data_IF_587498191434
#
_entry.id   IF_587498191434
#
_cell.length_a   1.000
_cell.length_b   1.000
_cell.length_c   1.000
_cell.angle_alpha   90.00
_cell.angle_beta   90.00
_cell.angle_gamma   90.00
#
_symmetry.space_group_name_H-M   'P 1'
#
loop_
_entity.id
_entity.type
_entity.pdbx_description
1 polymer ?
#
# COMPACT_ATOMS: atom_id res chain seq x y z
N UNK A 1 -6.57 -4.69 -4.99
CA UNK A 1 -7.01 -5.28 -4.99
C UNK A 1 -7.10 -5.88 -3.53
N UNK A 2 -9.02 -6.47 -3.14
CA UNK A 2 -9.52 -6.94 -2.12
C UNK A 2 -8.66 -8.19 -1.64
N UNK A 3 -8.60 -8.36 -0.14
CA UNK A 3 -7.65 -9.52 -0.15
C UNK A 3 -8.08 -11.01 -0.29
N UNK A 4 -9.69 -11.10 -0.48
CA UNK A 4 -10.18 -12.41 -1.41
C UNK A 4 -10.07 -12.60 -2.34
N UNK A 5 -10.50 -11.47 -2.81
CA UNK A 5 -10.36 -12.00 -4.88
C UNK A 5 -8.87 -11.74 -5.28
N UNK A 6 -7.84 -11.34 -4.05
CA UNK A 6 -6.66 -11.48 -4.95
C UNK A 6 -6.18 -12.81 -4.65
N UNK A 7 -6.79 -13.60 -3.14
CA UNK A 7 -6.24 -15.13 -2.71
C UNK A 7 -6.78 -15.79 -3.79
N UNK A 8 -8.06 -15.70 -4.42
CA UNK A 8 -8.72 -16.80 -5.33
C UNK A 8 -8.40 -16.92 -6.63
N UNK A 9 -8.02 -15.58 -6.74
CA UNK A 9 -7.86 -15.41 -7.85
C UNK A 9 -6.10 -15.21 -8.20
N UNK A 10 -5.40 -15.32 -7.54
CA UNK A 10 -3.99 -15.04 -7.30
C UNK A 10 -2.87 -16.22 -8.71
N UNK A 11 -3.51 -17.40 -8.94
CA UNK A 11 -3.23 -18.07 -10.11
C UNK A 11 -3.51 -17.32 -11.52
N UNK A 12 -4.89 -16.79 -11.43
CA UNK A 12 -4.90 -16.37 -12.97
C UNK A 12 -4.14 -15.10 -13.36
N UNK A 13 -4.15 -14.10 -11.65
CA UNK A 13 -3.55 -13.12 -11.79
C UNK A 13 -2.13 -13.64 -12.23
N UNK A 14 -1.24 -14.02 -11.55
CA UNK A 14 0.09 -14.44 -11.97
C UNK A 14 -0.14 -14.77 -13.65
N UNK A 15 -0.30 -15.93 -14.11
CA UNK A 15 -0.70 -16.64 -15.52
C UNK A 15 -0.62 -15.04 -16.69
N UNK A 16 -1.94 -14.19 -16.62
CA UNK A 16 -2.27 -13.25 -17.67
C UNK A 16 -0.63 -12.19 -16.85
N UNK A 17 -0.22 -12.11 -16.15
CA UNK A 17 1.16 -11.03 -15.61
C UNK A 17 2.09 -11.54 -16.97
N UNK A 18 2.58 -12.73 -16.45
CA UNK A 18 3.40 -13.97 -17.99
C UNK A 18 3.08 -13.70 -18.79
N UNK A 19 1.88 -13.91 -19.24
CA UNK A 19 1.15 -13.92 -21.03
C UNK A 19 1.43 -12.49 -21.29
N UNK A 20 1.63 -11.32 -20.37
CA UNK A 20 1.78 -10.38 -21.16
C UNK A 20 2.96 -9.68 -20.85
N UNK A 21 3.76 -10.51 -20.56
CA UNK A 21 5.50 -10.19 -20.40
C UNK A 21 5.72 -9.33 -19.49
N UNK A 22 5.14 -9.99 -18.48
CA UNK A 22 5.65 -9.47 -16.91
C UNK A 22 6.67 -10.87 -16.30
N UNK A 23 7.35 -10.33 -15.81
CA UNK A 23 8.06 -11.55 -14.89
C UNK A 23 8.20 -11.05 -13.63
N UNK A 24 7.86 -12.13 -13.02
CA UNK A 24 7.66 -12.40 -11.60
C UNK A 24 8.58 -12.21 -11.11
N UNK A 25 9.00 -11.23 -9.92
CA UNK A 25 10.68 -11.30 -9.16
C UNK A 25 10.66 -11.60 -7.61
N UNK A 26 8.97 -11.03 -7.07
CA UNK A 26 8.69 -11.85 -6.06
C UNK A 26 7.49 -12.31 -5.76
N UNK A 27 7.08 -12.60 -4.68
CA UNK A 27 5.73 -13.09 -4.34
C UNK A 27 5.57 -13.42 -2.99
N UNK A 28 4.70 -12.65 -2.65
CA UNK A 28 4.20 -13.12 -1.08
C UNK A 28 2.75 -14.12 -0.86
N UNK A 29 2.48 -14.90 -0.37
CA UNK A 29 1.03 -15.45 -0.54
C UNK A 29 0.85 -16.25 1.11
N UNK A 30 -0.14 -15.71 1.78
CA UNK A 30 -0.73 -15.91 2.99
C UNK A 30 -2.00 -15.96 3.13
N UNK A 31 -2.81 -16.39 4.13
CA UNK A 31 -4.32 -16.35 4.31
C UNK A 31 -4.73 -14.79 4.90
N UNK A 32 -3.83 -14.50 4.65
CA UNK A 32 -3.93 -12.71 5.35
C UNK A 32 -3.39 -11.43 4.70
N UNK A 33 -2.61 -11.71 3.40
CA UNK A 33 -1.78 -10.86 2.86
C UNK A 33 -1.44 -11.83 1.15
N UNK A 34 -1.77 -11.01 0.27
CA UNK A 34 -0.79 -11.31 -0.98
C UNK A 34 -0.05 -9.94 -1.69
N UNK A 35 1.12 -10.24 -2.70
CA UNK A 35 1.47 -9.65 -3.29
C UNK A 35 2.37 -10.06 -3.96
N UNK A 36 2.66 -9.67 -5.63
CA UNK A 36 3.03 -9.64 -6.46
C UNK A 36 3.70 -8.69 -7.03
N UNK A 37 4.99 -9.08 -7.12
CA UNK A 37 6.55 -7.93 -7.94
C UNK A 37 6.52 -8.30 -9.04
N UNK A 38 6.65 -7.61 -10.39
CA UNK A 38 6.57 -7.94 -11.84
C UNK A 38 7.55 -6.96 -11.67
N UNK A 39 8.72 -7.36 -13.17
CA UNK A 39 9.23 -6.32 -13.78
C UNK A 39 8.56 -6.58 -15.52
N UNK A 40 8.74 -5.62 -15.98
CA UNK A 40 8.83 -5.51 -17.35
C UNK A 40 9.49 -4.78 -18.08
N UNK A 41 10.19 -5.16 -19.43
CA UNK A 41 11.46 -4.22 -19.73
C UNK A 41 10.48 -3.51 -21.15
N UNK A 42 10.55 -2.48 -21.07
CA UNK A 42 10.65 -1.36 -22.31
C UNK A 42 12.25 -0.87 -22.85
N UNK A 43 12.22 -0.80 -23.93
CA UNK A 43 13.52 -0.19 -24.93
C UNK A 43 14.70 0.42 -23.84
N UNK A 44 15.58 -0.71 -23.47
CA UNK A 44 16.49 -0.88 -22.31
C UNK A 44 16.25 -0.31 -20.88
N UNK A 45 14.79 0.14 -20.25
CA UNK A 45 14.62 0.26 -19.31
C UNK A 45 13.43 -1.10 -18.37
N UNK A 46 13.70 -0.93 -17.40
CA UNK A 46 12.89 -1.71 -16.53
C UNK A 46 12.01 -1.24 -15.74
N UNK A 47 10.73 -1.51 -15.39
CA UNK A 47 9.71 -1.14 -14.45
C UNK A 47 9.49 -2.03 -13.81
N UNK A 48 9.63 -2.02 -12.34
CA UNK A 48 9.00 -2.89 -11.48
C UNK A 48 7.59 -2.26 -11.01
N UNK A 49 6.50 -3.19 -11.19
CA UNK A 49 5.30 -2.93 -10.33
C UNK A 49 5.13 -4.12 -9.43
N UNK A 50 4.23 -3.24 -8.67
CA UNK A 50 3.45 -3.98 -7.32
C UNK A 50 2.47 -4.21 -7.64
N UNK A 51 1.73 -5.63 -7.41
CA UNK A 51 0.39 -6.01 -6.89
C UNK A 51 0.01 -6.54 -5.89
N UNK A 52 -0.81 -5.39 -5.00
CA UNK A 52 -0.88 -5.96 -3.54
C UNK A 52 -2.49 -6.09 -3.21
N UNK A 53 -2.97 -6.97 -2.26
CA UNK A 53 -4.52 -6.89 -1.67
C UNK A 53 -4.04 -6.08 -0.49
N UNK A 54 -5.13 -5.84 0.29
CA UNK A 54 -5.99 -4.87 0.47
C UNK A 54 -6.80 -5.58 1.73
N UNK A 55 -6.64 -5.48 3.20
CA UNK A 55 -7.90 -5.85 4.04
C UNK A 55 -8.58 -4.97 4.62
N UNK A 56 -9.78 -5.55 4.71
CA UNK A 56 -10.84 -4.61 5.20
C UNK A 56 -11.55 -4.70 6.34
N UNK A 57 -11.27 -3.68 7.19
CA UNK A 57 -12.22 -3.39 9.21
C UNK A 57 -13.51 -2.82 9.04
N UNK A 58 -14.20 -3.56 8.94
CA UNK A 58 -15.78 -2.75 8.78
C UNK A 58 -16.31 -2.15 10.00
N UNK A 59 -15.11 -2.63 11.15
CA UNK A 59 -15.54 -1.33 12.84
C UNK A 59 -15.20 0.11 12.46
N UNK A 60 -13.87 0.13 11.61
CA UNK A 60 -13.06 1.31 11.21
C UNK A 60 -13.53 1.88 9.70
N UNK A 61 -14.21 0.99 8.92
CA UNK A 61 -14.45 1.11 7.45
C UNK A 61 -13.54 1.88 6.86
N UNK A 62 -12.15 1.26 6.82
CA UNK A 62 -11.41 1.51 6.46
C UNK A 62 -10.65 0.56 5.59
N UNK A 63 -9.91 0.59 4.47
CA UNK A 63 -8.71 -0.64 3.81
C UNK A 63 -7.53 -0.42 4.74
N UNK A 64 -6.99 -1.70 4.72
CA UNK A 64 -5.58 -1.95 5.04
C UNK A 64 -4.70 -2.66 4.94
N UNK A 65 -3.35 -2.22 4.69
CA UNK A 65 -2.38 -2.93 4.73
C UNK A 65 -1.22 -2.70 5.34
N UNK A 66 -0.32 -3.32 5.95
CA UNK A 66 0.73 -3.11 6.54
C UNK A 66 0.07 -2.04 7.97
N UNK A 67 0.97 -0.98 7.16
CA UNK A 67 1.09 0.79 8.03
C UNK A 67 0.21 1.50 7.56
N UNK A 68 -0.59 1.12 6.52
CA UNK A 68 -1.13 2.60 5.39
C UNK A 68 -2.91 1.96 5.35
N UNK A 69 -3.57 3.20 5.86
CA UNK A 69 -5.17 2.61 6.06
C UNK A 69 -5.59 4.03 4.88
N UNK A 70 -6.52 3.70 4.27
CA UNK A 70 -7.28 4.25 2.99
C UNK A 70 -8.82 4.07 3.69
N UNK A 71 -9.01 5.10 4.06
CA UNK A 71 -10.84 5.21 3.97
C UNK A 71 -11.38 4.75 3.45
N UNK A 72 -13.01 3.81 3.50
CA UNK A 72 -13.78 2.96 3.24
C UNK A 72 -14.29 4.29 1.80
N UNK A 73 -14.48 5.36 1.81
CA UNK A 73 -15.55 6.71 1.43
C UNK A 73 -14.48 6.78 0.04
N UNK A 74 -12.92 6.54 -0.13
CA UNK A 74 -12.22 6.75 -1.27
C UNK A 74 -12.23 5.12 -2.22
N UNK A 75 -12.42 4.55 -1.72
CA UNK A 75 -12.31 3.15 -2.59
C UNK A 75 -13.97 2.51 -3.04
N UNK A 76 -14.79 3.29 -2.71
CA UNK A 76 -15.89 2.37 -2.91
C UNK A 76 -16.89 3.48 -4.08
N UNK A 77 -16.52 4.41 -4.59
CA UNK A 77 -16.50 5.39 -5.54
C UNK A 77 -15.27 5.88 -5.67
N UNK A 78 -15.44 5.63 -7.57
CA UNK A 78 -14.78 6.16 -8.38
C UNK A 78 -15.14 7.19 -9.21
N UNK A 79 -13.66 8.13 -9.62
CA UNK A 79 -13.95 9.08 -10.96
C UNK A 79 -12.96 8.80 -11.94
N UNK A 80 -13.68 9.04 -13.17
CA UNK A 80 -12.85 9.08 -14.65
C UNK A 80 -12.04 9.75 -14.59
N UNK A 81 -10.21 9.99 -14.37
CA UNK A 81 -9.33 10.70 -15.10
C UNK A 81 -8.99 10.59 -16.74
N UNK A 82 -8.44 11.23 -17.34
CA UNK A 82 -8.16 11.22 -18.58
C UNK A 82 -6.74 11.69 -18.35
N UNK A 83 -5.23 10.82 -18.64
CA UNK A 83 -4.35 10.66 -18.58
C UNK A 83 -3.67 10.01 -19.97
N UNK A 84 -2.72 10.59 -20.81
CA UNK A 84 -1.76 10.48 -21.36
C UNK A 84 -2.86 9.59 -22.74
N UNK A 85 -3.70 10.22 -22.88
CA UNK A 85 -4.99 9.10 -23.97
C UNK A 85 -5.98 8.20 -23.74
N UNK A 86 -5.70 7.73 -22.42
CA UNK A 86 -6.31 7.03 -21.94
C UNK A 86 -7.23 7.54 -20.49
N UNK A 87 -8.36 6.79 -20.28
CA UNK A 87 -9.11 6.82 -19.09
C UNK A 87 -9.11 5.94 -18.04
N UNK A 88 -9.06 6.41 -16.88
CA UNK A 88 -8.99 5.89 -16.03
C UNK A 88 -9.41 5.80 -14.53
N UNK A 89 -9.77 5.04 -13.75
CA UNK A 89 -10.72 5.41 -12.76
C UNK A 89 -9.49 5.55 -11.22
N UNK A 90 -10.01 6.39 -10.42
CA UNK A 90 -9.12 6.78 -9.50
C UNK A 90 -10.04 7.04 -8.54
N UNK A 91 -9.57 7.00 -7.01
CA UNK A 91 -10.37 7.54 -6.08
C UNK A 91 -11.58 8.62 -5.68
N UNK A 92 -12.28 8.65 -5.58
CA UNK A 92 -13.47 9.66 -5.27
C UNK A 92 -13.54 10.21 -3.82
N UNK A 93 -13.29 11.81 -3.34
CA UNK A 93 -12.77 12.32 -4.15
C UNK A 93 -11.32 12.63 -4.77
N UNK A 94 -10.66 12.97 -5.78
CA UNK A 94 -9.39 12.44 -5.92
C UNK A 94 -8.74 13.51 -4.90
N UNK A 95 -8.51 14.51 -5.05
CA UNK A 95 -7.97 15.58 -4.01
C UNK A 95 -7.94 15.35 -3.13
N UNK A 96 -9.45 14.60 -2.40
CA UNK A 96 -9.06 14.17 -0.89
C UNK A 96 -8.29 12.96 -0.64
N UNK A 97 -8.19 12.12 -1.41
CA UNK A 97 -7.81 10.90 -1.34
C UNK A 97 -5.95 11.09 -1.19
N UNK A 98 -5.82 12.77 -2.36
CA UNK A 98 -4.20 13.16 -2.33
C UNK A 98 -3.96 13.55 -0.95
N UNK A 99 -4.74 13.84 -0.74
CA UNK A 99 -4.64 14.98 0.60
C UNK A 99 -3.96 14.11 2.25
N UNK A 100 -5.32 12.93 1.86
CA UNK A 100 -5.06 12.06 2.95
C UNK A 100 -3.87 10.86 2.77
N UNK A 101 -3.31 10.47 1.66
CA UNK A 101 -1.93 10.20 1.33
C UNK A 101 -0.63 10.73 1.34
N UNK A 102 -0.75 11.82 1.08
CA UNK A 102 0.48 12.47 0.59
C UNK A 102 0.59 13.73 1.51
N UNK A 103 -0.61 14.29 2.48
CA UNK A 103 -0.41 15.99 2.71
C UNK A 103 -0.30 16.71 1.98
N UNK A 104 0.16 17.96 1.55
CA UNK A 104 0.23 18.92 0.73
C UNK A 104 1.21 18.28 -0.59
N UNK A 105 0.41 18.02 -0.62
CA UNK A 105 0.49 17.09 -2.75
C UNK A 105 0.58 17.54 -3.63
N UNK A 106 0.39 19.12 -3.66
CA UNK A 106 0.41 20.21 -4.44
C UNK A 106 1.27 20.60 -4.19
N UNK A 107 2.35 21.19 -3.38
CA UNK A 107 3.69 21.79 -3.28
C UNK A 107 4.55 20.46 -3.55
N UNK A 108 4.99 20.71 -4.65
CA UNK A 108 6.43 19.48 -4.95
C UNK A 108 7.46 19.49 -4.29
N UNK A 109 7.86 18.46 -3.58
CA UNK A 109 8.90 18.11 -2.96
C UNK A 109 9.92 16.93 -3.49
N UNK A 110 10.84 17.41 -3.41
CA UNK A 110 12.29 16.14 -4.11
C UNK A 110 12.97 15.98 -2.70
N UNK A 111 12.60 14.94 -2.15
CA UNK A 111 13.33 14.21 -1.20
C UNK A 111 13.16 12.94 -1.33
N UNK A 112 13.89 12.51 -0.67
CA UNK A 112 14.82 10.49 -0.48
C UNK A 112 13.72 10.08 0.65
N UNK A 113 13.89 10.90 2.01
CA UNK A 113 12.97 11.17 2.84
C UNK A 113 12.01 10.33 3.15
N UNK A 114 11.47 8.81 2.95
CA UNK A 114 10.34 8.25 3.22
C UNK A 114 9.30 8.72 4.24
N UNK A 115 9.79 9.66 4.95
CA UNK A 115 9.22 10.31 6.27
C UNK A 115 7.55 11.14 5.86
N UNK A 116 8.38 12.19 4.64
CA UNK A 116 7.74 12.88 3.86
C UNK A 116 6.17 12.65 2.89
N UNK A 117 6.34 11.26 2.24
CA UNK A 117 5.68 10.54 1.68
C UNK A 117 4.64 9.99 2.21
N UNK A 118 4.78 9.63 3.15
CA UNK A 118 3.45 9.18 3.87
C UNK A 118 2.82 9.92 4.82
N UNK A 119 1.29 9.69 4.86
CA UNK A 119 0.69 10.84 5.61
C UNK A 119 1.10 11.05 7.17
N UNK A 120 0.35 12.07 7.48
CA UNK A 120 1.03 12.26 9.20
C UNK A 120 0.75 11.26 10.17
N UNK A 121 -0.36 10.92 10.21
CA UNK A 121 -1.43 9.72 10.56
C UNK A 121 -0.72 8.45 11.12
N UNK A 122 -0.21 7.92 9.70
CA UNK A 122 0.78 6.59 9.58
C UNK A 122 2.15 6.88 10.64
N UNK A 123 2.97 7.60 10.72
CA UNK A 123 3.69 8.23 11.68
C UNK A 123 3.61 8.17 12.80
N UNK A 124 2.50 8.74 13.22
CA UNK A 124 2.59 9.55 14.60
C UNK A 124 1.61 8.23 15.26
N UNK A 125 1.13 7.52 14.71
CA UNK A 125 0.73 6.15 15.58
C UNK A 125 2.25 4.58 15.18
N UNK A 126 2.79 4.89 14.30
CA UNK A 126 3.96 4.02 14.36
C UNK A 126 4.70 4.27 15.62
N UNK A 127 5.32 5.70 15.35
CA UNK A 127 6.23 6.76 16.76
C UNK A 127 5.54 6.21 17.93
N UNK A 128 4.40 5.66 18.25
CA UNK A 128 3.69 5.81 19.56
C UNK A 128 4.30 4.35 19.81
N UNK A 129 4.00 3.79 18.73
CA UNK A 129 3.54 1.42 19.00
C UNK A 129 5.24 1.33 19.03
N UNK A 130 6.52 2.23 18.48
CA UNK A 130 7.68 1.92 18.68
C UNK A 130 7.86 2.48 20.22
N UNK A 131 8.07 3.12 20.40
CA UNK A 131 8.10 3.74 21.75
C UNK A 131 7.77 3.07 22.59
N UNK A 132 6.20 2.77 22.94
CA UNK A 132 6.09 1.68 23.93
C UNK A 132 6.79 -0.19 23.69
N UNK A 133 6.80 -0.10 22.55
CA UNK A 133 7.43 -1.67 22.57
C UNK A 133 9.33 -1.47 23.14
N UNK A 134 9.69 -0.20 23.46
CA UNK A 134 11.01 -0.04 23.65
C UNK A 134 11.01 0.10 24.77
N UNK A 135 10.17 0.56 25.43
CA UNK A 135 9.40 1.16 26.63
C UNK A 135 9.48 -0.49 27.76
N UNK A 136 8.21 -1.71 26.69
CA UNK A 136 7.92 -2.84 27.29
C UNK A 136 9.59 -3.60 27.39
N UNK A 137 10.27 -3.58 26.89
CA UNK A 137 11.69 -4.03 26.43
C UNK A 137 12.19 -3.85 27.50
N UNK A 138 12.34 -2.71 27.59
CA UNK A 138 13.56 -1.95 28.89
C UNK A 138 12.76 -2.51 30.16
N UNK A 139 11.59 -2.81 30.31
CA UNK A 139 11.46 -3.24 31.44
C UNK A 139 11.19 -5.12 31.95
N UNK A 140 11.09 -5.22 30.61
CA UNK A 140 11.34 -6.97 30.42
C UNK A 140 12.47 -7.39 30.79
N UNK A 141 13.80 -6.65 30.34
CA UNK A 141 14.89 -6.68 30.58
C UNK A 141 15.40 -6.43 32.38
N UNK A 142 14.61 -5.77 32.73
CA UNK A 142 15.16 -5.32 33.93
C UNK A 142 14.40 -6.38 35.39
N UNK A 143 13.19 -6.98 34.65
CA UNK A 143 12.60 -8.50 35.46
C UNK A 143 13.47 -9.24 35.46
N UNK A 144 13.90 -9.75 34.18
CA UNK A 144 14.86 -11.18 33.74
C UNK A 144 16.58 -10.56 34.51
N UNK A 145 16.29 -9.91 35.09
CA UNK A 145 18.07 -9.81 35.97
C UNK A 145 18.17 -9.48 37.27
N UNK A 146 16.88 -9.34 38.02
CA UNK A 146 16.90 -9.74 39.52
C UNK A 146 16.57 -11.04 39.53
#
# INVERSE_FOLDING_TARGET
LFEKDFINNYEIIKKELIRNSFKVIHEVKSNESGKIDVIKEFDEKSTVFEIVSWSYNAKKKEFFRWKINIPEKFLINFQKIYFLGREFNCPSPIELYLEHQYGDWKTPNRTSNKNIYLSKTFYKEYSLIKKIKIILKKVLDKICKT
#
